data_IF_931712118780
#
_entry.id   IF_931712118780
#
_cell.length_a   1.000
_cell.length_b   1.000
_cell.length_c   1.000
_cell.angle_alpha   90.00
_cell.angle_beta   90.00
_cell.angle_gamma   90.00
#
_symmetry.space_group_name_H-M   'P 1'
#
loop_
_entity.id
_entity.type
_entity.pdbx_description
1 polymer ?
#
# COMPACT_ATOMS: atom_id res chain seq x y z
N UNK A 1 3.04 27.31 -5.50
CA UNK A 1 3.39 25.80 -5.28
C UNK A 1 3.45 25.85 -3.83
N UNK A 2 4.53 26.61 -3.23
CA UNK A 2 5.24 26.39 -1.67
C UNK A 2 4.18 26.33 -0.92
N UNK A 3 2.96 27.22 -0.78
CA UNK A 3 2.09 27.30 0.16
C UNK A 3 1.35 25.93 0.53
N UNK A 4 1.59 25.47 -0.73
CA UNK A 4 0.51 23.78 -0.66
C UNK A 4 1.07 23.11 -0.12
N UNK A 5 2.76 22.62 -0.45
CA UNK A 5 3.53 21.89 0.00
C UNK A 5 3.94 22.15 1.79
N UNK A 6 4.15 23.41 1.89
CA UNK A 6 4.07 23.35 3.47
C UNK A 6 2.69 23.24 4.42
N UNK A 7 1.76 23.81 3.62
CA UNK A 7 0.42 23.08 4.45
C UNK A 7 0.41 21.68 4.45
N UNK A 8 0.70 20.11 3.28
CA UNK A 8 0.36 19.42 3.40
C UNK A 8 1.50 18.43 4.66
N UNK A 9 3.13 19.25 4.16
CA UNK A 9 4.08 18.40 5.01
C UNK A 9 3.95 19.04 6.56
N UNK A 10 3.18 20.31 6.75
CA UNK A 10 2.52 19.90 8.34
C UNK A 10 1.39 19.10 8.91
N UNK A 11 0.68 18.62 7.91
CA UNK A 11 -0.93 17.74 7.93
C UNK A 11 -0.16 16.27 8.40
N UNK A 12 1.05 16.13 7.08
CA UNK A 12 1.63 14.78 7.30
C UNK A 12 2.61 14.86 8.80
N UNK A 13 3.20 15.54 9.40
CA UNK A 13 4.48 15.80 10.82
C UNK A 13 3.55 15.90 11.55
N UNK A 14 1.92 16.12 11.65
CA UNK A 14 1.22 16.75 12.85
C UNK A 14 0.99 15.50 14.15
N UNK A 15 1.75 14.06 13.19
CA UNK A 15 1.39 13.41 13.93
C UNK A 15 3.43 12.90 14.33
N UNK A 16 3.72 13.67 14.99
CA UNK A 16 4.95 13.65 15.97
C UNK A 16 4.71 12.63 16.42
N UNK A 17 5.36 11.49 16.50
CA UNK A 17 5.57 10.68 17.51
C UNK A 17 6.48 10.41 18.81
N UNK A 18 5.69 11.30 19.43
CA UNK A 18 5.62 11.44 21.21
C UNK A 18 5.83 10.07 21.48
N UNK A 19 7.53 9.81 21.76
CA UNK A 19 7.63 8.28 22.52
C UNK A 19 6.46 7.39 22.24
N UNK A 20 6.42 6.38 21.28
CA UNK A 20 5.91 5.33 21.44
C UNK A 20 6.94 4.61 22.08
N UNK A 21 6.15 4.03 23.84
CA UNK A 21 7.43 3.08 24.80
C UNK A 21 7.37 2.12 23.59
N UNK A 22 8.73 2.03 22.84
CA UNK A 22 8.70 0.69 22.48
C UNK A 22 8.51 -0.63 23.34
N UNK A 23 7.29 -0.93 23.88
CA UNK A 23 7.49 -2.23 24.64
C UNK A 23 7.88 -3.20 23.55
N UNK A 24 8.81 -3.90 23.40
CA UNK A 24 9.46 -4.87 23.04
C UNK A 24 8.40 -6.10 22.98
N UNK A 25 7.40 -5.81 21.88
CA UNK A 25 6.71 -7.21 21.19
C UNK A 25 7.87 -7.66 20.90
N UNK A 26 7.92 -8.91 21.61
CA UNK A 26 8.52 -10.55 21.47
C UNK A 26 7.84 -10.82 20.23
N UNK A 27 7.45 -10.17 19.44
CA UNK A 27 7.07 -10.72 18.18
C UNK A 27 7.34 -12.24 18.07
N UNK A 28 7.25 -13.22 18.14
CA UNK A 28 7.25 -14.62 17.62
C UNK A 28 7.54 -14.66 16.30
N UNK A 29 8.43 -14.26 15.61
CA UNK A 29 8.82 -14.55 13.94
C UNK A 29 7.58 -15.01 13.44
N UNK A 30 6.55 -14.22 13.02
CA UNK A 30 5.01 -15.19 12.39
C UNK A 30 6.18 -16.35 11.29
N UNK A 31 5.89 -17.38 11.27
CA UNK A 31 6.12 -18.38 10.29
C UNK A 31 5.13 -17.74 9.11
N UNK A 32 5.85 -16.73 8.42
CA UNK A 32 4.94 -16.24 7.43
C UNK A 32 5.85 -17.24 6.28
N UNK A 33 4.61 -18.02 6.18
CA UNK A 33 5.05 -18.93 4.64
C UNK A 33 5.29 -17.82 3.25
N UNK A 34 6.13 -18.41 3.02
CA UNK A 34 7.11 -18.39 1.27
C UNK A 34 5.42 -17.57 0.82
N UNK A 35 5.44 -17.00 -0.06
CA UNK A 35 4.03 -16.39 -1.17
C UNK A 35 4.11 -17.52 -2.09
N UNK A 36 3.29 -17.98 -2.15
CA UNK A 36 2.88 -18.96 -3.39
C UNK A 36 2.61 -18.78 -4.61
N UNK A 37 3.02 -19.13 -5.71
CA UNK A 37 3.06 -18.47 -7.13
C UNK A 37 1.22 -18.11 -7.33
N UNK A 38 0.18 -18.86 -6.16
CA UNK A 38 -1.25 -18.70 -6.32
C UNK A 38 -1.09 -17.45 -6.07
N UNK A 39 -0.89 -17.35 -4.75
CA UNK A 39 -1.19 -16.03 -3.57
C UNK A 39 -1.07 -14.59 -4.51
N UNK A 40 0.26 -14.65 -5.81
CA UNK A 40 0.57 -13.82 -6.19
C UNK A 40 -0.28 -13.34 -7.44
N UNK A 41 -1.00 -14.46 -8.02
CA UNK A 41 -1.94 -15.00 -9.05
C UNK A 41 -3.33 -14.09 -8.75
N UNK A 42 -3.95 -14.57 -7.58
CA UNK A 42 -4.56 -13.80 -6.80
C UNK A 42 -5.05 -12.77 -6.26
N UNK A 43 -3.45 -11.76 -5.91
CA UNK A 43 -3.53 -10.42 -5.81
C UNK A 43 -3.63 -10.02 -6.81
N UNK A 44 -2.62 -10.01 -8.11
CA UNK A 44 -2.78 -9.52 -9.44
C UNK A 44 -4.48 -9.81 -10.05
N UNK A 45 -5.06 -10.59 -9.85
CA UNK A 45 -6.56 -10.44 -10.14
C UNK A 45 -7.43 -9.62 -8.91
N UNK A 46 -7.25 -9.16 -8.21
CA UNK A 46 -7.68 -8.20 -7.08
C UNK A 46 -7.34 -7.01 -7.82
N UNK A 47 -6.07 -6.63 -8.00
CA UNK A 47 -6.18 -5.23 -8.87
C UNK A 47 -7.08 -4.48 -9.44
N UNK A 48 -7.75 -3.52 -8.82
CA UNK A 48 -8.55 -2.67 -9.66
C UNK A 48 -8.03 -1.86 -11.01
N UNK A 49 -8.89 -2.18 -12.06
CA UNK A 49 -8.90 -1.90 -13.34
C UNK A 49 -9.28 -0.25 -13.69
N UNK A 50 -8.71 0.61 -14.22
CA UNK A 50 -8.93 2.45 -14.52
C UNK A 50 -8.32 2.95 -13.83
N UNK A 51 -7.30 2.54 -12.75
CA UNK A 51 -6.64 3.12 -11.79
C UNK A 51 -5.54 3.64 -12.02
N UNK A 52 -5.63 5.04 -11.75
CA UNK A 52 -3.71 5.54 -11.99
C UNK A 52 -2.48 4.62 -11.60
N UNK A 53 -1.69 4.13 -12.19
CA UNK A 53 -0.59 3.94 -12.11
C UNK A 53 0.04 4.74 -11.16
N UNK A 54 1.21 3.71 -9.99
CA UNK A 54 1.83 4.79 -9.35
C UNK A 54 2.98 5.37 -9.84
N UNK A 55 3.86 5.33 -8.71
CA UNK A 55 5.49 5.73 -9.42
C UNK A 55 6.12 5.17 -10.36
N UNK A 56 6.19 3.83 -11.00
CA UNK A 56 6.21 3.07 -11.78
C UNK A 56 5.42 2.93 -13.15
N UNK A 57 5.09 3.89 -13.30
CA UNK A 57 3.90 4.14 -14.80
C UNK A 57 3.38 2.85 -14.85
N UNK A 58 3.27 1.90 -14.49
CA UNK A 58 2.59 0.33 -14.73
C UNK A 58 1.15 0.07 -14.20
N UNK A 59 0.44 0.22 -15.30
CA UNK A 59 -0.97 -0.09 -15.33
C UNK A 59 -1.11 -1.35 -15.32
N UNK A 60 -2.52 -1.55 -13.95
CA UNK A 60 -3.03 -2.39 -13.27
C UNK A 60 -3.28 -3.67 -14.82
N UNK A 61 -4.21 -3.00 -15.80
CA UNK A 61 -4.36 -3.63 -16.95
C UNK A 61 -3.01 -4.40 -17.56
N UNK A 62 -2.09 -3.50 -17.52
CA UNK A 62 -0.80 -4.45 -18.19
C UNK A 62 -0.17 -5.67 -17.21
N UNK A 63 -0.44 -5.45 -16.04
CA UNK A 63 0.32 -6.62 -15.29
C UNK A 63 -0.95 -7.97 -15.53
N UNK A 64 -2.44 -7.73 -15.44
CA UNK A 64 -3.33 -8.47 -15.77
C UNK A 64 -3.00 -9.27 -17.01
N UNK A 65 -2.65 -8.53 -18.26
CA UNK A 65 -2.27 -9.03 -19.47
C UNK A 65 -1.14 -9.99 -19.48
N UNK A 66 -0.08 -9.93 -18.66
CA UNK A 66 0.74 -10.51 -18.92
C UNK A 66 0.93 -11.69 -18.78
N UNK A 67 1.65 -12.86 -19.64
CA UNK A 67 2.32 -14.01 -19.47
C UNK A 67 2.64 -14.76 -17.68
N UNK A 68 2.40 -16.15 -18.00
CA UNK A 68 3.05 -17.19 -17.08
C UNK A 68 4.33 -16.27 -16.46
N UNK A 69 5.13 -16.18 -17.47
CA UNK A 69 6.31 -15.89 -17.19
C UNK A 69 7.09 -14.55 -16.80
N UNK A 70 5.97 -13.48 -16.55
CA UNK A 70 6.32 -12.38 -16.29
C UNK A 70 5.30 -12.66 -14.44
N UNK A 71 4.33 -13.20 -14.02
CA UNK A 71 3.87 -13.46 -12.96
C UNK A 71 4.84 -14.15 -12.45
N UNK A 72 5.72 -15.32 -12.78
CA UNK A 72 6.63 -15.82 -12.24
C UNK A 72 7.71 -15.12 -11.50
N UNK A 73 7.94 -13.75 -12.32
CA UNK A 73 9.21 -13.35 -12.19
C UNK A 73 8.72 -12.06 -10.74
N UNK A 74 7.21 -11.55 -11.11
CA UNK A 74 6.60 -10.92 -10.07
C UNK A 74 7.03 -12.03 -8.83
N UNK A 75 6.79 -13.14 -8.76
CA UNK A 75 6.92 -13.98 -7.45
C UNK A 75 8.34 -14.36 -6.92
N UNK A 76 9.09 -14.51 -7.74
CA UNK A 76 10.86 -14.09 -7.51
C UNK A 76 10.84 -12.97 -6.65
N UNK A 77 10.54 -11.94 -7.27
CA UNK A 77 10.59 -10.17 -7.19
C UNK A 77 9.87 -10.49 -5.18
N UNK A 78 8.98 -10.72 -5.38
CA UNK A 78 8.23 -10.74 -3.76
C UNK A 78 9.10 -11.95 -2.69
N UNK A 79 9.13 -13.08 -3.23
CA UNK A 79 9.93 -13.74 -2.49
C UNK A 79 11.46 -13.13 -1.92
N UNK A 80 11.88 -12.76 -2.86
CA UNK A 80 12.99 -11.87 -2.42
C UNK A 80 12.99 -11.34 -1.23
N UNK A 81 12.09 -10.06 -1.30
CA UNK A 81 11.26 -9.00 -0.07
C UNK A 81 11.15 -10.25 0.89
N UNK A 82 10.36 -11.73 0.73
CA UNK A 82 10.29 -11.45 2.39
C UNK A 82 11.75 -12.04 2.92
N UNK A 83 12.34 -12.93 2.14
CA UNK A 83 14.03 -13.34 2.78
C UNK A 83 14.53 -12.40 3.11
N UNK A 84 15.19 -11.59 2.14
CA UNK A 84 16.06 -9.88 2.43
C UNK A 84 14.86 -8.81 3.93
N UNK A 85 13.35 -8.52 3.81
CA UNK A 85 12.70 -8.04 4.92
C UNK A 85 13.01 -6.22 3.87
N UNK A 86 13.62 -6.22 2.87
CA UNK A 86 14.19 -5.19 2.23
C UNK A 86 12.93 -4.76 0.65
N UNK A 87 12.17 -3.62 0.80
CA UNK A 87 11.55 -3.25 -0.13
C UNK A 87 12.09 -2.37 -1.38
N UNK A 88 12.46 -2.87 -2.26
CA UNK A 88 12.89 -1.96 -3.58
C UNK A 88 12.59 -0.66 -3.28
N UNK A 89 13.68 0.46 -3.55
CA UNK A 89 13.92 1.67 -3.35
C UNK A 89 12.75 2.36 -4.11
N UNK A 90 12.28 1.96 -5.21
CA UNK A 90 11.13 2.07 -6.47
C UNK A 90 9.78 1.93 -5.45
N UNK A 91 10.43 1.28 -4.98
CA UNK A 91 8.40 0.74 -3.82
C UNK A 91 8.06 1.94 -3.27
N UNK A 92 9.18 2.28 -2.60
CA UNK A 92 8.81 2.93 -1.05
C UNK A 92 8.54 4.27 -1.51
N UNK A 93 8.57 4.44 -3.01
CA UNK A 93 7.90 6.27 -3.50
C UNK A 93 6.64 5.91 -3.30
N UNK A 94 6.02 7.11 -3.21
CA UNK A 94 4.72 7.42 -3.06
C UNK A 94 4.19 8.91 -3.90
N UNK A 95 3.14 9.12 -4.87
CA UNK A 95 2.88 10.71 -5.46
C UNK A 95 1.63 10.80 -4.45
N UNK A 96 1.64 12.08 -4.02
CA UNK A 96 0.59 12.63 -3.30
C UNK A 96 0.32 13.52 -4.48
N UNK A 97 -1.12 13.57 -4.72
CA UNK A 97 -2.09 14.01 -5.43
C UNK A 97 -3.39 14.46 -4.89
N UNK A 98 -3.04 16.38 -4.86
CA UNK A 98 -4.18 17.22 -3.87
C UNK A 98 -5.40 17.25 -5.16
N UNK A 99 -6.67 15.97 -4.93
CA UNK A 99 -7.82 16.53 -5.48
C UNK A 99 -8.77 17.07 -5.06
N UNK A 100 -8.96 18.39 -5.62
CA UNK A 100 -10.01 19.61 -5.13
C UNK A 100 -11.61 18.82 -4.84
N UNK A 101 -12.06 19.33 -3.44
CA UNK A 101 -13.49 18.66 -3.25
C UNK A 101 -14.88 19.61 -3.88
N UNK A 102 -14.25 20.71 -3.16
CA UNK A 102 -15.37 21.38 -3.60
C UNK A 102 -15.24 23.17 -2.88
N UNK A 103 -15.97 24.28 -3.23
CA UNK A 103 -16.02 25.01 -2.49
C UNK A 103 -14.88 26.34 -2.89
N UNK A 104 -14.27 26.84 -2.10
CA UNK A 104 -12.86 27.88 -2.43
C UNK A 104 -11.62 26.92 -2.90
N UNK A 105 -11.31 27.06 -4.52
CA UNK A 105 -9.86 27.02 -4.97
C UNK A 105 -8.81 27.81 -4.41
N UNK A 106 -8.89 28.37 -3.99
CA UNK A 106 -7.68 29.33 -3.13
C UNK A 106 -7.43 28.51 -1.64
N UNK A 107 -8.30 28.14 -0.44
CA UNK A 107 -8.09 27.55 0.43
C UNK A 107 -7.76 25.84 0.39
N UNK A 108 -6.16 25.70 1.04
CA UNK A 108 -5.88 23.85 0.96
C UNK A 108 -6.63 23.62 1.70
N UNK A 109 -7.65 23.93 2.50
CA UNK A 109 -8.13 22.54 3.27
C UNK A 109 -9.42 22.36 2.46
N UNK A 110 -9.53 22.41 0.92
CA UNK A 110 -10.60 21.86 0.36
C UNK A 110 -9.80 21.37 -0.77
N UNK A 111 -9.03 20.30 -0.44
CA UNK A 111 -8.10 19.48 -1.25
C UNK A 111 -8.32 18.72 -0.36
N UNK A 112 -8.37 17.06 -0.90
CA UNK A 112 -7.78 15.84 -0.45
C UNK A 112 -6.65 15.16 -0.79
N UNK A 113 -5.88 14.77 0.22
CA UNK A 113 -4.49 14.16 -0.73
C UNK A 113 -5.06 13.07 -1.00
N UNK A 114 -4.98 12.13 -2.49
CA UNK A 114 -4.76 11.05 -2.57
C UNK A 114 -2.91 10.26 -2.63
N UNK A 115 -3.00 9.39 -2.24
CA UNK A 115 -1.57 8.33 -2.84
C UNK A 115 -1.65 7.61 -3.21
N UNK A 116 -0.81 7.72 -4.28
CA UNK A 116 -0.58 6.88 -5.55
C UNK A 116 0.59 5.99 -5.34
N UNK A 117 0.47 4.55 -4.96
CA UNK A 117 1.52 3.81 -4.79
C UNK A 117 1.71 2.97 -5.96
N UNK A 118 2.65 2.22 -6.39
CA UNK A 118 2.94 1.41 -7.45
C UNK A 118 2.08 0.76 -7.14
N UNK A 119 2.18 0.22 -9.02
CA UNK A 119 0.81 -1.32 -8.97
C UNK A 119 2.00 -2.19 -8.01
N UNK A 120 3.32 -2.77 -8.46
CA UNK A 120 3.64 -3.63 -7.55
C UNK A 120 3.80 -3.92 -6.15
N UNK A 121 3.65 -2.13 -5.33
CA UNK A 121 3.23 -2.56 -4.09
C UNK A 121 1.76 -2.78 -4.03
N UNK A 122 1.30 -2.52 -4.45
CA UNK A 122 -0.37 -3.25 -4.80
C UNK A 122 -0.57 -4.47 -4.57
N UNK A 123 0.18 -5.52 -5.53
CA UNK A 123 -0.01 -6.70 -5.42
C UNK A 123 0.81 -7.20 -3.57
N UNK A 124 1.61 -6.83 -3.55
CA UNK A 124 2.45 -6.70 -2.37
C UNK A 124 1.58 -6.42 -1.14
N UNK A 125 0.66 -5.85 -0.52
CA UNK A 125 -0.21 -5.24 -0.41
C UNK A 125 -1.41 -6.17 0.02
N UNK A 126 -2.22 -6.29 -1.51
CA UNK A 126 -3.15 -7.81 -1.68
C UNK A 126 -2.85 -8.93 -0.53
N UNK A 127 -1.28 -9.42 -0.92
CA UNK A 127 -0.93 -10.81 -0.64
C UNK A 127 -1.02 -10.56 0.79
N UNK A 128 -0.27 -9.66 1.75
CA UNK A 128 -0.54 -9.30 3.37
C UNK A 128 -2.03 -9.10 3.69
N UNK A 129 -2.77 -8.52 2.91
CA UNK A 129 -3.87 -8.32 3.47
C UNK A 129 -4.88 -9.63 3.80
N UNK A 130 -4.43 -10.47 2.67
CA UNK A 130 -5.56 -11.63 2.29
C UNK A 130 -4.83 -12.48 3.41
N UNK A 131 -3.68 -12.30 4.02
CA UNK A 131 -3.08 -12.94 5.31
C UNK A 131 -4.07 -12.36 6.47
N UNK A 132 -4.11 -11.52 6.53
CA UNK A 132 -4.37 -10.48 7.71
C UNK A 132 -5.96 -10.61 7.71
N UNK A 133 -6.73 -10.61 6.94
CA UNK A 133 -7.87 -10.31 7.39
C UNK A 133 -8.45 -11.82 7.85
N UNK A 134 -7.92 -13.26 8.29
CA UNK A 134 -8.49 -13.90 9.07
C UNK A 134 -8.66 -13.53 10.68
N UNK A 135 -7.60 -12.72 10.66
CA UNK A 135 -7.15 -12.26 12.29
C UNK A 135 -8.30 -11.35 12.79
N UNK A 136 -8.50 -10.29 12.13
CA UNK A 136 -9.30 -9.00 13.03
C UNK A 136 -10.59 -9.84 13.01
N UNK A 137 -11.10 -10.75 11.98
CA UNK A 137 -12.12 -10.74 12.42
C UNK A 137 -12.79 -11.97 13.53
N UNK A 138 -11.85 -13.03 13.80
CA UNK A 138 -11.70 -13.59 15.14
C UNK A 138 -11.38 -12.69 16.19
N UNK A 139 -10.90 -11.73 16.15
CA UNK A 139 -10.52 -10.95 17.72
C UNK A 139 -11.38 -9.79 17.79
N UNK A 140 -11.89 -9.01 16.69
CA UNK A 140 -12.60 -7.77 16.44
C UNK A 140 -14.09 -8.08 16.47
N UNK A 141 -14.73 -9.17 16.35
CA UNK A 141 -16.01 -9.57 16.26
C UNK A 141 -16.95 -8.57 15.63
N UNK A 142 -18.05 -8.24 15.86
CA UNK A 142 -19.54 -7.53 15.15
C UNK A 142 -18.85 -5.93 15.45
N UNK A 143 -17.98 -5.64 16.35
CA UNK A 143 -17.45 -3.68 16.46
C UNK A 143 -17.20 -3.19 15.22
N UNK A 144 -17.58 -3.29 14.17
CA UNK A 144 -17.43 -2.22 13.16
C UNK A 144 -18.14 -1.28 13.75
N UNK A 145 -17.23 -0.21 14.76
CA UNK A 145 -17.60 1.13 14.73
C UNK A 145 -16.82 1.59 13.68
N UNK A 146 -18.40 2.42 12.67
CA UNK A 146 -18.37 3.20 11.88
C UNK A 146 -17.70 4.59 11.94
N UNK A 147 -16.91 4.89 11.18
CA UNK A 147 -16.54 6.51 11.02
C UNK A 147 -17.38 7.22 10.01
#
# INVERSE_FOLDING_TARGET
MARRRNHFSQLLNVHGVNHVRQTVLHTAKPLVHQSSAFEVEMAIEKLERHKSPGTNQIPAESIKAVGRTIRSEIHEIIYSIYNKDELPQEWKGLIIVPVYKKSNKRDCSNYRDISLVSTMYKILFNILLSRLTPYPEEIIGDHRGGF
#
